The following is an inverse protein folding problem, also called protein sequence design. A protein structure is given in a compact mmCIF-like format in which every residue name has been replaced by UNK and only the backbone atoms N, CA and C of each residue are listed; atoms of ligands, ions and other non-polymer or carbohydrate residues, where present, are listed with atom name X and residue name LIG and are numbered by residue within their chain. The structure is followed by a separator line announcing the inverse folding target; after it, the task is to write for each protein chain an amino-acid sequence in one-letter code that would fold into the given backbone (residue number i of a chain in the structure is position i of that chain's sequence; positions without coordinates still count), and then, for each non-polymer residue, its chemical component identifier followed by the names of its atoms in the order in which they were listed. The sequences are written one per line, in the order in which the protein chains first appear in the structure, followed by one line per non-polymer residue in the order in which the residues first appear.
data_IF_738731563759
#
_entry.id   IF_738731563759
#
_cell.length_a   1.000
_cell.length_b   1.000
_cell.length_c   1.000
_cell.angle_alpha   90.00
_cell.angle_beta   90.00
_cell.angle_gamma   90.00
#
_symmetry.space_group_name_H-M   'P 1'
#
loop_
_entity.id
_entity.type
_entity.pdbx_description
1 polymer ?
#
# COMPACT_ATOMS: atom_id res chain seq x y z
N UNK A 1 24.37 -21.85 7.72
CA UNK A 1 22.71 -22.24 8.49
C UNK A 1 22.35 -20.60 8.44
N UNK A 2 21.62 -20.30 8.27
CA UNK A 2 20.36 -19.32 8.78
C UNK A 2 20.05 -19.69 10.42
N UNK A 3 20.47 -18.47 10.63
CA UNK A 3 19.84 -19.01 12.35
C UNK A 3 18.10 -18.47 11.87
N UNK A 4 17.45 -19.77 12.44
CA UNK A 4 16.07 -19.27 12.58
C UNK A 4 15.70 -18.13 13.14
N UNK A 5 14.53 -17.44 13.25
CA UNK A 5 14.28 -16.05 14.28
C UNK A 5 14.07 -16.77 15.69
N UNK A 6 15.09 -16.59 16.28
CA UNK A 6 14.83 -16.83 17.97
C UNK A 6 13.64 -16.43 18.77
N UNK A 7 13.02 -16.82 19.12
CA UNK A 7 11.65 -16.55 19.59
C UNK A 7 13.22 -15.79 21.27
N UNK A 8 12.41 -14.54 21.05
CA UNK A 8 13.02 -13.40 21.86
C UNK A 8 12.79 -13.83 23.51
N UNK A 9 14.07 -14.63 24.09
CA UNK A 9 13.68 -14.30 25.32
C UNK A 9 12.97 -13.08 26.27
N UNK A 10 12.46 -13.35 27.32
CA UNK A 10 11.87 -12.15 28.40
C UNK A 10 13.40 -11.90 29.32
N UNK A 11 13.85 -13.52 29.23
CA UNK A 11 14.93 -13.44 30.41
C UNK A 11 15.82 -12.50 30.40
N UNK A 12 16.24 -12.44 28.75
CA UNK A 12 17.27 -11.72 28.65
C UNK A 12 17.27 -10.47 28.73
N UNK A 13 16.34 -9.74 28.00
CA UNK A 13 15.65 -8.56 28.38
C UNK A 13 15.41 -7.77 29.70
N UNK A 14 15.13 -8.57 30.30
CA UNK A 14 15.02 -8.37 31.74
C UNK A 14 16.24 -8.17 32.69
N UNK A 15 17.19 -9.21 32.36
CA UNK A 15 18.81 -9.15 32.41
C UNK A 15 19.42 -7.53 32.05
N UNK A 16 19.54 -7.75 30.45
CA UNK A 16 20.13 -6.28 30.28
C UNK A 16 19.40 -4.92 30.63
N UNK A 17 18.43 -5.11 30.99
CA UNK A 17 17.64 -3.96 32.00
C UNK A 17 17.92 -3.61 33.24
N UNK A 18 18.46 -4.75 34.01
CA UNK A 18 19.43 -4.95 35.66
C UNK A 18 21.15 -4.17 35.06
N UNK A 19 21.40 -4.25 33.91
CA UNK A 19 22.75 -3.58 33.38
C UNK A 19 22.86 -2.28 33.26
N UNK A 20 21.40 -2.10 32.39
CA UNK A 20 21.69 -0.82 32.10
C UNK A 20 19.72 -0.54 32.07
N UNK A 21 19.25 0.32 32.84
CA UNK A 21 17.73 0.59 32.95
C UNK A 21 17.09 1.27 32.01
N UNK A 22 17.73 2.04 30.88
CA UNK A 22 17.83 2.58 29.87
C UNK A 22 17.71 2.35 28.69
N UNK A 23 17.83 0.65 28.52
CA UNK A 23 18.15 -0.36 27.68
C UNK A 23 16.36 -0.32 26.51
N UNK A 24 16.70 0.58 26.01
CA UNK A 24 15.35 0.71 25.15
C UNK A 24 14.97 -0.65 24.28
N UNK A 25 15.64 -1.78 23.64
CA UNK A 25 15.63 -2.92 23.31
C UNK A 25 15.14 -3.90 24.01
N UNK A 26 15.74 -3.59 25.46
CA UNK A 26 15.03 -4.63 26.24
C UNK A 26 13.83 -4.39 27.13
N UNK A 27 13.70 -3.19 27.00
CA UNK A 27 12.26 -2.69 27.47
C UNK A 27 11.11 -2.83 26.27
N UNK A 28 11.86 -3.03 25.67
CA UNK A 28 10.86 -2.87 24.26
C UNK A 28 10.47 -4.66 23.85
N UNK A 29 11.54 -5.59 24.34
CA UNK A 29 11.06 -6.69 24.33
C UNK A 29 10.17 -7.42 25.54
N UNK A 30 10.00 -6.53 26.43
CA UNK A 30 8.87 -7.06 27.51
C UNK A 30 7.68 -6.69 27.28
N UNK A 31 7.42 -4.74 26.47
CA UNK A 31 6.28 -4.87 26.44
C UNK A 31 5.72 -5.32 25.41
N UNK A 32 6.52 -6.09 24.15
CA UNK A 32 5.55 -6.11 23.05
C UNK A 32 5.40 -8.21 23.70
N UNK A 33 5.99 -8.18 24.65
CA UNK A 33 5.44 -9.88 25.31
C UNK A 33 4.31 -9.65 26.08
N UNK A 34 3.83 -8.56 26.35
CA UNK A 34 2.86 -7.98 27.37
C UNK A 34 1.86 -7.61 26.47
N UNK A 35 2.56 -7.41 25.35
CA UNK A 35 1.27 -6.47 24.57
C UNK A 35 1.43 -6.86 23.11
N UNK A 36 0.78 -8.27 22.57
CA UNK A 36 1.04 -8.97 21.33
C UNK A 36 -0.34 -8.65 20.11
N UNK A 37 -0.68 -7.42 20.66
CA UNK A 37 -1.20 -6.56 19.49
C UNK A 37 -0.25 -6.20 18.04
N UNK A 38 -0.62 -5.63 17.09
CA UNK A 38 -0.02 -4.82 16.35
C UNK A 38 0.56 -4.04 17.22
N UNK A 39 1.79 -3.71 17.64
CA UNK A 39 3.26 -3.03 18.34
C UNK A 39 3.46 -1.48 17.58
N UNK A 40 2.80 -0.90 18.00
CA UNK A 40 2.62 0.55 17.44
C UNK A 40 4.36 1.12 17.98
N UNK A 41 5.22 0.07 18.99
CA UNK A 41 6.21 0.35 19.47
C UNK A 41 7.12 -0.41 18.71
N UNK A 42 6.72 -1.35 17.68
CA UNK A 42 7.61 -1.95 16.55
C UNK A 42 7.31 -1.14 15.41
N UNK A 43 6.52 -0.85 14.97
CA UNK A 43 6.56 0.04 13.99
C UNK A 43 7.15 1.80 14.05
N UNK A 44 6.97 2.23 15.30
CA UNK A 44 7.80 3.29 16.11
C UNK A 44 9.01 2.90 15.77
N UNK A 45 9.90 1.95 16.08
CA UNK A 45 10.96 1.63 16.15
C UNK A 45 11.71 1.89 14.39
N UNK A 46 10.76 0.69 13.50
CA UNK A 46 11.09 0.68 11.93
C UNK A 46 11.04 2.49 11.77
N UNK A 47 10.23 3.20 12.02
CA UNK A 47 10.30 4.35 11.83
C UNK A 47 11.14 5.24 11.87
N UNK A 48 12.06 5.41 13.48
CA UNK A 48 12.53 5.48 13.89
C UNK A 48 14.36 5.27 13.48
N UNK A 49 13.80 4.05 12.73
CA UNK A 49 15.28 3.39 12.42
C UNK A 49 15.52 4.31 10.61
N UNK A 50 14.47 4.28 9.86
CA UNK A 50 14.75 4.59 8.38
C UNK A 50 15.19 6.26 8.95
N UNK A 51 14.14 7.42 9.06
CA UNK A 51 14.04 8.69 9.69
C UNK A 51 15.98 8.77 10.42
N UNK A 52 16.31 7.85 11.06
CA UNK A 52 17.55 8.34 11.21
C UNK A 52 18.63 8.48 10.33
N UNK A 53 18.19 8.15 9.05
CA UNK A 53 18.97 8.26 7.91
C UNK A 53 18.43 9.50 6.95
N UNK A 54 17.02 9.51 7.28
CA UNK A 54 16.29 11.01 6.37
C UNK A 54 15.66 11.70 6.99
N UNK A 55 15.71 12.48 6.95
CA UNK A 55 14.73 14.08 7.63
C UNK A 55 13.78 14.11 7.02
N UNK A 56 13.54 13.89 5.82
CA UNK A 56 12.19 14.57 5.19
C UNK A 56 11.12 13.04 5.92
N UNK A 57 11.86 11.73 5.46
CA UNK A 57 10.87 10.59 5.55
C UNK A 57 10.73 10.65 7.55
N UNK A 58 11.77 11.21 8.32
CA UNK A 58 11.75 11.10 9.52
C UNK A 58 10.21 12.42 9.89
N UNK A 59 10.49 13.49 9.63
CA UNK A 59 9.42 14.49 9.56
C UNK A 59 7.83 14.03 8.98
N UNK A 60 7.51 13.13 7.85
CA UNK A 60 6.31 12.05 7.27
C UNK A 60 5.91 11.46 8.84
N UNK A 61 7.14 10.51 8.78
CA UNK A 61 6.87 9.86 9.89
C UNK A 61 6.41 10.26 11.07
N UNK A 62 6.70 11.41 11.69
CA UNK A 62 6.32 11.83 13.18
C UNK A 62 4.20 12.78 12.84
N UNK A 63 4.61 13.04 11.59
CA UNK A 63 3.37 14.11 11.29
C UNK A 63 2.58 12.97 10.76
N UNK A 64 2.32 11.69 10.48
CA UNK A 64 1.88 10.68 9.78
C UNK A 64 1.25 9.29 10.18
N UNK A 65 2.28 9.09 11.56
CA UNK A 65 2.59 7.53 12.65
C UNK A 65 1.12 6.85 12.60
N UNK A 66 0.21 7.85 13.41
CA UNK A 66 -1.29 6.89 13.32
C UNK A 66 -2.29 6.42 11.66
N UNK A 67 -1.74 7.46 10.75
CA UNK A 67 -2.31 6.81 9.61
C UNK A 67 -1.80 6.35 8.62
N UNK A 68 -0.28 6.25 8.73
CA UNK A 68 0.27 5.37 7.68
C UNK A 68 -0.02 4.28 8.43
N UNK A 69 -0.72 2.91 7.49
CA UNK A 69 -1.00 1.64 7.36
C UNK A 69 -0.03 0.84 7.10
N UNK A 70 0.02 1.35 6.26
CA UNK A 70 1.46 0.48 5.16
C UNK A 70 2.25 -0.40 5.04
N UNK A 71 2.43 -1.46 4.85
CA UNK A 71 3.59 -2.81 5.97
C UNK A 71 4.76 -2.21 5.67
N UNK A 72 5.05 -1.81 4.66
CA UNK A 72 6.62 -0.73 3.97
C UNK A 72 6.34 0.31 4.03
N UNK A 73 5.67 1.09 4.60
CA UNK A 73 5.48 2.37 4.65
C UNK A 73 5.09 3.27 3.07
N UNK A 74 4.59 2.28 2.42
CA UNK A 74 4.86 2.76 0.95
C UNK A 74 3.97 4.44 0.89
N UNK A 75 2.89 4.53 1.50
CA UNK A 75 2.13 5.94 1.46
C UNK A 75 3.59 7.12 1.69
N UNK A 76 4.57 6.96 2.62
CA UNK A 76 5.37 8.01 2.79
C UNK A 76 6.59 7.87 1.93
N UNK A 77 7.10 6.60 1.61
CA UNK A 77 7.78 7.04 0.33
C UNK A 77 6.94 7.58 -0.74
N UNK A 78 5.83 7.09 -0.95
CA UNK A 78 5.18 8.03 -2.24
C UNK A 78 5.04 9.34 -1.77
N UNK A 79 4.91 10.07 -0.76
CA UNK A 79 4.71 11.40 0.01
C UNK A 79 6.26 12.04 -0.19
N UNK A 80 7.27 11.09 -0.16
CA UNK A 80 8.54 11.80 0.09
C UNK A 80 9.08 11.99 -1.07
N UNK A 81 8.74 11.41 -2.53
CA UNK A 81 8.48 11.43 -3.74
C UNK A 81 8.25 12.52 -4.18
N UNK A 82 7.06 12.60 -4.11
CA UNK A 82 6.00 13.24 -4.53
C UNK A 82 5.58 14.60 -3.37
N UNK A 83 6.16 15.66 -2.95
CA UNK A 83 6.22 16.05 -1.46
C UNK A 83 4.81 16.93 -1.52
N UNK A 84 4.54 17.50 -2.88
CA UNK A 84 3.06 18.59 -3.23
C UNK A 84 2.19 17.90 -2.99
N UNK A 85 2.05 16.38 -2.69
CA UNK A 85 0.57 15.79 -2.45
C UNK A 85 0.46 15.72 -0.98
N UNK A 86 0.86 16.34 -0.11
CA UNK A 86 0.78 16.53 1.53
C UNK A 86 -0.23 18.14 1.27
N UNK A 87 -0.20 18.47 0.56
CA UNK A 87 -0.94 19.89 0.14
C UNK A 87 -2.19 19.89 -0.99
N UNK A 88 -1.81 18.83 -1.99
CA UNK A 88 -2.72 18.90 -2.81
C UNK A 88 -3.67 17.32 -2.92
N UNK A 89 -5.17 17.60 -2.87
CA UNK A 89 -5.68 16.37 -3.20
C UNK A 89 -5.77 15.68 -4.48
N UNK A 90 -5.15 13.89 -4.43
CA UNK A 90 -5.57 13.50 -5.45
C UNK A 90 -6.16 11.80 -5.39
N UNK A 91 -5.76 11.21 -5.93
CA UNK A 91 -7.00 10.11 -5.66
C UNK A 91 -5.84 8.94 -5.79
N UNK A 92 -6.64 7.71 -4.87
CA UNK A 92 -5.75 6.44 -4.56
C UNK A 92 -6.52 5.31 -5.70
N UNK A 93 -6.07 4.28 -5.92
CA UNK A 93 -6.65 3.04 -6.29
C UNK A 93 -5.87 2.05 -5.17
N UNK A 94 -6.55 1.03 -4.53
CA UNK A 94 -6.08 0.10 -3.94
C UNK A 94 -7.06 -1.34 -4.15
N UNK A 95 -6.02 -2.27 -4.55
CA UNK A 95 -6.86 -3.52 -4.78
C UNK A 95 -5.82 -4.57 -3.80
N UNK A 96 -7.01 -5.34 -3.40
CA UNK A 96 -6.45 -5.88 -2.40
C UNK A 96 -6.40 -5.39 -1.28
N UNK A 97 -7.69 -5.53 -0.50
CA UNK A 97 -7.90 -3.83 0.79
C UNK A 97 -7.90 -5.17 2.10
N UNK A 98 -8.49 -6.06 2.10
CA UNK A 98 -8.63 -7.36 3.45
C UNK A 98 -9.38 -6.40 4.06
N UNK A 99 -8.94 -6.02 5.35
CA UNK A 99 -10.77 -5.56 6.76
C UNK A 99 -10.63 -3.94 6.81
N UNK A 100 -10.19 -3.08 5.37
CA UNK A 100 -9.79 -1.56 5.14
C UNK A 100 -8.89 -1.11 5.78
N UNK A 101 -8.30 -1.68 6.99
CA UNK A 101 -7.44 -0.97 7.87
C UNK A 101 -5.81 -1.28 8.53
N UNK A 102 -5.93 -2.39 8.28
CA UNK A 102 -5.13 -3.19 8.65
C UNK A 102 -4.28 -3.40 7.44
N UNK A 103 -2.66 -3.51 7.92
CA UNK A 103 -1.76 -2.91 6.61
C UNK A 103 -2.53 -2.53 5.26
N UNK A 104 -3.08 -1.69 5.12
CA UNK A 104 -4.08 -0.62 3.98
C UNK A 104 -2.51 0.01 3.60
N UNK A 105 -2.33 0.20 2.21
CA UNK A 105 -1.54 0.99 1.40
C UNK A 105 -2.29 2.30 0.71
N UNK A 106 -3.09 2.85 1.66
CA UNK A 106 -4.03 3.82 0.87
C UNK A 106 -4.84 4.13 2.23
N UNK A 107 -4.70 3.91 3.45
CA UNK A 107 -5.56 4.61 4.59
C UNK A 107 -5.42 5.96 4.85
N UNK A 108 -3.90 6.34 4.83
CA UNK A 108 -3.29 7.55 4.82
C UNK A 108 -3.69 8.37 3.77
N UNK A 109 -3.87 8.64 2.52
CA UNK A 109 -4.31 9.41 1.76
C UNK A 109 -5.49 9.92 1.79
N UNK A 110 -6.80 8.77 2.23
CA UNK A 110 -8.03 9.12 2.92
C UNK A 110 -8.40 10.08 3.93
N UNK A 111 -7.77 9.14 4.90
CA UNK A 111 -8.46 10.05 6.35
C UNK A 111 -7.02 10.95 6.73
N UNK A 112 -5.57 11.01 6.36
CA UNK A 112 -4.97 11.84 7.07
C UNK A 112 -5.23 13.18 5.41
N UNK A 113 -5.38 12.85 4.91
CA UNK A 113 -4.99 13.47 2.95
C UNK A 113 -6.37 14.08 2.48
N UNK A 114 -7.40 13.52 3.06
CA UNK A 114 -8.92 13.75 2.18
C UNK A 114 -9.19 13.39 1.18
N UNK A 115 -8.32 12.65 0.24
CA UNK A 115 -8.36 11.79 -0.94
C UNK A 115 -9.42 11.18 -1.45
N UNK A 116 -9.88 11.10 -2.11
CA UNK A 116 -10.99 10.04 -2.86
C UNK A 116 -10.40 8.99 -2.82
N UNK A 117 -11.17 7.80 -3.24
CA UNK A 117 -10.13 6.62 -4.11
C UNK A 117 -11.15 5.89 -4.07
N UNK A 118 -10.79 4.68 -4.97
CA UNK A 118 -11.05 3.35 -4.98
C UNK A 118 -11.05 2.31 -4.32
N UNK A 119 -11.73 1.57 -3.38
CA UNK A 119 -11.12 0.04 -3.16
C UNK A 119 -11.74 -1.04 -4.06
N UNK A 120 -10.95 -2.42 -3.99
CA UNK A 120 -11.61 -3.22 -4.85
C UNK A 120 -11.19 -4.57 -3.93
N UNK A 121 -12.35 -4.98 -3.59
CA UNK A 121 -12.13 -6.47 -2.18
C UNK A 121 -13.37 -7.51 -2.63
N UNK A 122 -12.86 -8.46 -3.50
CA UNK A 122 -13.76 -9.24 -3.33
C UNK A 122 -14.54 -10.31 -2.30
N UNK A 123 -13.50 -10.37 -1.23
CA UNK A 123 -13.89 -11.53 -0.14
C UNK A 123 -15.03 -10.51 0.63
N UNK A 124 -16.30 -11.63 0.74
CA UNK A 124 -17.27 -10.55 1.60
C UNK A 124 -17.14 -10.36 3.07
N UNK A 125 -16.50 -10.98 3.58
CA UNK A 125 -15.98 -10.96 5.19
C UNK A 125 -15.56 -10.09 5.55
N UNK A 126 -15.24 -9.35 4.61
CA UNK A 126 -14.24 -7.78 5.09
C UNK A 126 -15.30 -6.69 4.31
N UNK A 127 -16.23 -6.77 4.08
CA UNK A 127 -17.55 -5.27 3.16
C UNK A 127 -17.95 -4.65 4.07
N UNK A 128 -18.43 -5.24 5.71
CA UNK A 128 -19.11 -4.50 6.44
C UNK A 128 -17.73 -3.34 7.39
N UNK A 129 -16.79 -4.18 7.09
CA UNK A 129 -15.60 -3.52 7.59
C UNK A 129 -15.01 -2.63 7.50
N UNK A 130 -15.08 -2.99 5.67
CA UNK A 130 -14.40 -1.21 5.00
C UNK A 130 -15.34 -0.23 4.78
N UNK A 131 -16.63 -1.04 4.77
CA UNK A 131 -18.04 0.06 4.93
C UNK A 131 -17.94 0.90 5.78
N UNK A 132 -17.94 0.40 7.17
CA UNK A 132 -17.37 1.02 8.13
C UNK A 132 -16.40 2.03 8.70
N UNK A 133 -15.15 1.90 7.78
CA UNK A 133 -13.92 2.40 8.34
C UNK A 133 -13.08 3.43 7.17
N UNK A 134 -13.79 3.00 6.21
CA UNK A 134 -13.47 3.97 4.78
C UNK A 134 -14.42 4.82 3.74
N UNK A 135 -14.37 5.46 3.52
CA UNK A 135 -15.48 6.68 1.98
C UNK A 135 -15.22 6.28 1.50
N UNK A 136 -14.17 5.65 0.81
CA UNK A 136 -13.60 5.09 -0.19
C UNK A 136 -15.10 4.39 -0.72
N UNK A 137 -15.29 4.51 -2.24
CA UNK A 137 -16.20 3.63 -2.96
C UNK A 137 -15.21 2.41 -3.24
N UNK A 138 -16.07 1.06 -2.91
CA UNK A 138 -16.01 -0.66 -2.73
C UNK A 138 -16.51 -0.81 -4.25
N UNK A 139 -15.65 -1.80 -5.11
CA UNK A 139 -16.33 -2.90 -6.14
C UNK A 139 -15.49 -4.27 -5.33
N UNK A 140 -17.12 -4.94 -5.46
CA UNK A 140 -17.08 -6.04 -4.39
C UNK A 140 -16.49 -7.23 -5.68
N UNK A 141 -16.58 -6.66 -6.96
CA UNK A 141 -15.78 -7.98 -8.03
C UNK A 141 -13.97 -7.67 -8.10
N UNK A 142 -13.53 -9.01 -7.90
CA UNK A 142 -11.89 -9.45 -8.28
C UNK A 142 -12.11 -8.42 -9.29
N UNK A 143 -10.77 -7.73 -9.40
CA UNK A 143 -10.15 -7.05 -10.61
C UNK A 143 -9.67 -8.25 -11.44
N UNK A 144 -9.80 -8.07 -12.40
CA UNK A 144 -8.46 -9.42 -13.43
C UNK A 144 -8.64 -8.41 -14.88
N UNK A 145 -7.74 -9.56 -16.10
CA UNK A 145 -7.25 -9.37 -17.03
C UNK A 145 -8.84 -9.31 -17.89
N UNK A 146 -9.74 -9.63 -17.64
CA UNK A 146 -11.11 -9.67 -18.38
C UNK A 146 -12.16 -9.97 -17.85
N UNK A 147 -13.66 -9.59 -18.29
CA UNK A 147 -14.79 -9.78 -17.33
C UNK A 147 -15.59 -10.71 -17.63
N UNK A 148 -16.89 -10.55 -16.77
CA UNK A 148 -17.96 -11.84 -17.64
C UNK A 148 -17.92 -12.97 -17.08
N UNK A 149 -17.56 -13.61 -15.64
CA UNK A 149 -16.99 -14.62 -14.90
C UNK A 149 -17.56 -14.69 -13.76
N UNK A 150 -16.64 -15.97 -13.12
CA UNK A 150 -16.49 -15.77 -11.65
C UNK A 150 -15.18 -16.80 -11.62
N UNK A 151 -14.55 -16.45 -10.34
CA UNK A 151 -13.27 -17.43 -10.18
C UNK A 151 -13.55 -17.90 -8.66
N UNK A 152 -12.58 -19.15 -8.42
CA UNK A 152 -12.51 -19.32 -7.18
C UNK A 152 -12.04 -18.88 -6.13
N UNK A 153 -12.00 -18.63 -5.14
CA UNK A 153 -11.48 -17.50 -4.03
C UNK A 153 -11.62 -18.00 -2.65
N UNK A 154 -10.45 -18.21 -2.13
CA UNK A 154 -10.17 -18.81 -0.34
C UNK A 154 -10.47 -17.45 0.34
N UNK A 155 -11.37 -17.29 1.27
CA UNK A 155 -11.57 -16.57 2.52
C UNK A 155 -11.24 -16.85 3.60
N UNK A 156 -9.45 -16.87 3.87
CA UNK A 156 -9.10 -17.18 4.70
C UNK A 156 -9.54 -16.49 6.27
N UNK A 157 -9.62 -17.23 7.67
CA UNK A 157 -9.86 -16.60 8.73
C UNK A 157 -9.41 -15.32 8.86
N UNK A 158 -7.88 -14.90 8.37
CA UNK A 158 -7.17 -14.07 8.53
C UNK A 158 -7.43 -13.40 7.18
N UNK A 159 -8.03 -11.89 7.19
CA UNK A 159 -8.13 -11.25 5.34
C UNK A 159 -6.87 -11.77 4.96
N UNK A 160 -5.82 -10.93 5.53
CA UNK A 160 -4.14 -11.07 5.08
C UNK A 160 -4.21 -12.07 4.12
N UNK A 161 -4.53 -12.91 3.99
CA UNK A 161 -3.87 -14.67 3.61
C UNK A 161 -5.50 -15.30 2.52
N UNK A 162 -6.25 -14.32 2.44
CA UNK A 162 -6.99 -14.39 1.16
C UNK A 162 -6.35 -14.22 -0.52
N UNK A 163 -7.00 -15.07 -1.03
CA UNK A 163 -6.64 -14.97 -2.42
C UNK A 163 -7.17 -16.01 -3.45
N UNK A 164 -6.77 -15.99 -4.52
CA UNK A 164 -7.84 -16.89 -5.90
C UNK A 164 -6.91 -18.33 -5.50
N UNK A 165 -8.49 -19.20 -5.27
CA UNK A 165 -7.73 -20.53 -5.18
C UNK A 165 -6.87 -21.31 -5.43
N UNK A 166 -6.47 -20.84 -7.12
CA UNK A 166 -5.70 -21.04 -8.21
C UNK A 166 -4.34 -20.63 -7.83
N UNK A 167 -4.21 -19.68 -6.95
CA UNK A 167 -2.75 -19.05 -6.51
C UNK A 167 -2.31 -19.99 -4.85
N UNK A 168 -3.31 -19.58 -4.05
CA UNK A 168 -2.73 -19.53 -2.71
C UNK A 168 -2.77 -21.37 -1.91
N UNK A 169 -3.32 -21.94 -3.40
CA UNK A 169 -3.90 -23.26 -2.62
C UNK A 169 -4.70 -23.89 -2.00
N UNK A 170 -5.20 -25.25 -1.94
CA UNK A 170 -5.56 -25.60 -0.48
C UNK A 170 -4.53 -25.85 0.37
N UNK A 171 -4.31 -24.74 0.82
CA UNK A 171 -3.09 -24.64 1.81
C UNK A 171 -4.26 -24.76 3.76
N UNK A 172 -2.88 -25.30 4.25
CA UNK A 172 -3.17 -25.53 5.75
C UNK A 172 -3.66 -24.36 6.59
N UNK A 173 -4.91 -23.45 6.42
CA UNK A 173 -5.11 -22.31 7.33
C UNK A 173 -6.57 -22.43 7.08
N UNK A 174 -7.44 -22.20 8.05
CA UNK A 174 -8.53 -22.08 8.15
C UNK A 174 -9.42 -21.31 7.79
N UNK A 175 -10.59 -21.80 7.02
CA UNK A 175 -11.09 -20.94 5.95
C UNK A 175 -12.42 -21.51 4.90
N UNK A 176 -12.77 -20.63 4.34
CA UNK A 176 -13.68 -20.90 3.40
C UNK A 176 -13.60 -20.96 1.95
N UNK A 177 -14.04 -21.76 0.80
CA UNK A 177 -14.04 -21.23 -0.59
C UNK A 177 -15.08 -20.98 -0.74
N UNK A 178 -15.02 -19.58 -2.12
CA UNK A 178 -16.71 -18.72 -2.56
C UNK A 178 -16.12 -18.78 -4.74
N UNK A 179 -17.16 -18.71 -4.71
CA UNK A 179 -16.69 -18.03 -6.11
C UNK A 179 -17.17 -16.50 -5.86
N UNK A 180 -16.15 -15.58 -6.71
CA UNK A 180 -16.65 -14.74 -6.61
C UNK A 180 -16.39 -14.16 -8.03
N UNK A 181 -17.03 -12.39 -8.59
CA UNK A 181 -17.76 -12.47 -9.86
C UNK A 181 -16.16 -11.49 -10.03
N UNK A 182 -15.97 -11.68 -11.85
CA UNK A 182 -14.46 -11.08 -12.09
C UNK A 182 -15.05 -9.84 -12.71
N UNK A 183 -14.17 -9.10 -12.94
CA UNK A 183 -14.04 -7.52 -13.80
C UNK A 183 -12.85 -7.16 -14.99
N UNK A 184 -13.10 -7.09 -15.47
CA UNK A 184 -11.60 -6.44 -16.29
C UNK A 184 -11.22 -4.97 -15.53
N UNK A 185 -9.99 -4.65 -15.14
CA UNK A 185 -9.72 -3.98 -14.22
C UNK A 185 -10.31 -2.49 -14.60
N UNK A 186 -9.83 -2.30 -15.95
CA UNK A 186 -10.59 -1.13 -16.78
C UNK A 186 -11.94 -1.06 -16.70
N UNK A 187 -12.65 -1.79 -16.69
CA UNK A 187 -14.39 -1.77 -16.27
C UNK A 187 -14.74 -1.20 -15.31
N UNK A 188 -13.59 -2.23 -14.05
CA UNK A 188 -14.05 -1.43 -12.52
C UNK A 188 -13.12 0.31 -12.53
N UNK A 189 -12.62 0.72 -13.10
CA UNK A 189 -12.26 2.09 -13.08
C UNK A 189 -13.04 3.16 -13.75
N UNK A 190 -13.59 2.81 -15.17
CA UNK A 190 -14.61 3.33 -15.58
C UNK A 190 -15.33 3.43 -15.07
N UNK A 191 -16.53 2.61 -14.55
CA UNK A 191 -17.70 2.16 -13.65
C UNK A 191 -17.74 3.11 -12.84
N UNK A 192 -16.56 3.42 -11.89
CA UNK A 192 -16.56 3.98 -10.94
C UNK A 192 -15.81 5.40 -10.65
N UNK A 193 -15.72 5.72 -12.28
CA UNK A 193 -15.47 7.38 -12.74
C UNK A 193 -14.06 7.75 -12.03
N UNK A 194 -13.30 6.39 -11.82
CA UNK A 194 -11.45 7.36 -11.78
C UNK A 194 -11.35 7.50 -12.59
N UNK A 195 -10.06 8.80 -12.29
CA UNK A 195 -9.74 9.78 -13.36
C UNK A 195 -8.61 9.27 -14.56
N UNK A 196 -8.27 9.44 -15.13
CA UNK A 196 -7.43 9.02 -16.15
C UNK A 196 -5.70 9.10 -15.44
N UNK A 197 -5.16 10.06 -14.62
CA UNK A 197 -4.21 10.28 -13.63
C UNK A 197 -4.61 9.80 -12.02
N UNK A 198 -3.95 8.92 -12.08
CA UNK A 198 -3.86 7.97 -10.75
C UNK A 198 -2.67 8.48 -9.98
N UNK A 199 -2.92 9.29 -8.94
CA UNK A 199 -0.94 9.16 -8.43
C UNK A 199 -0.82 8.32 -7.75
N UNK A 200 -1.81 7.31 -7.05
CA UNK A 200 -0.91 6.40 -5.76
C UNK A 200 -2.13 5.11 -6.40
N UNK A 201 -1.22 3.91 -6.67
CA UNK A 201 -2.32 2.52 -6.93
C UNK A 201 -1.53 1.65 -6.05
N UNK A 202 -1.76 0.73 -5.46
CA UNK A 202 -1.59 -0.72 -4.59
C UNK A 202 -2.14 -1.80 -5.45
N UNK A 203 -1.74 -2.61 -5.68
CA UNK A 203 -2.35 -3.84 -5.81
C UNK A 203 -1.67 -5.42 -5.17
N UNK A 204 -2.55 -5.88 -4.06
CA UNK A 204 -1.77 -6.63 -3.78
C UNK A 204 -2.75 -7.86 -3.42
N UNK A 205 -2.91 -9.29 -4.23
CA UNK A 205 -3.71 -9.37 -4.62
C UNK A 205 -3.73 -10.93 -4.23
N UNK A 206 -2.09 -11.79 -3.82
CA UNK A 206 -1.97 -13.17 -3.47
C UNK A 206 -1.31 -13.72 -4.61
N UNK A 207 -0.72 -12.95 -5.33
CA UNK A 207 -0.21 -13.66 -6.31
C UNK A 207 -0.55 -13.73 -7.75
N UNK A 208 -1.93 -12.55 -8.04
CA UNK A 208 -2.72 -12.16 -9.48
C UNK A 208 -2.60 -10.81 -9.57
N UNK A 209 -1.58 -10.27 -9.90
CA UNK A 209 -0.92 -8.69 -9.91
C UNK A 209 -1.55 -8.63 -11.52
N UNK A 210 -0.39 -9.37 -12.05
CA UNK A 210 0.04 -9.62 -13.37
C UNK A 210 -1.26 -9.59 -14.05
N UNK A 211 -1.89 -10.56 -13.89
CA UNK A 211 -3.58 -10.36 -14.30
C UNK A 211 -4.61 -8.97 -14.20
N UNK A 212 -4.33 -8.54 -13.10
CA UNK A 212 -4.87 -7.23 -12.66
C UNK A 212 -4.49 -6.16 -13.40
N UNK A 213 -3.17 -6.10 -13.79
CA UNK A 213 -2.21 -5.51 -14.15
C UNK A 213 -2.73 -5.30 -16.01
N UNK A 214 -2.49 -6.45 -16.54
CA UNK A 214 -3.26 -7.16 -17.77
C UNK A 214 -4.60 -6.69 -18.38
N UNK A 215 -5.20 -5.87 -16.90
CA UNK A 215 -6.67 -5.32 -17.44
C UNK A 215 -6.87 -4.07 -17.90
N UNK A 216 -5.70 -2.99 -17.66
CA UNK A 216 -5.53 -1.87 -17.10
C UNK A 216 -5.11 -1.60 -18.83
N UNK A 217 -5.98 -0.34 -18.86
CA UNK A 217 -5.75 0.42 -20.02
C UNK A 217 -4.56 0.86 -19.92
N UNK A 218 -3.28 0.93 -20.34
CA UNK A 218 -2.00 1.76 -19.52
C UNK A 218 -1.63 3.04 -21.45
N UNK A 219 -2.94 2.56 -22.09
CA UNK A 219 -2.78 4.05 -23.19
C UNK A 219 -3.63 5.11 -22.75
N UNK A 220 -4.25 5.36 -21.38
CA UNK A 220 -5.13 5.88 -21.19
C UNK A 220 -4.65 6.44 -19.85
N UNK A 221 -4.66 5.07 -18.76
CA UNK A 221 -4.10 5.36 -17.41
C UNK A 221 -2.65 5.74 -16.94
N UNK A 222 -2.23 6.38 -16.50
CA UNK A 222 -1.18 7.30 -15.86
C UNK A 222 -0.86 7.25 -14.29
N UNK A 223 0.32 6.93 -13.73
CA UNK A 223 0.45 6.37 -12.49
C UNK A 223 1.19 7.31 -11.89
N UNK A 224 1.62 8.27 -10.90
CA UNK A 224 2.73 8.34 -10.43
C UNK A 224 3.50 7.57 -9.75
N UNK A 225 3.02 6.83 -8.74
CA UNK A 225 3.79 5.53 -8.16
C UNK A 225 3.00 4.11 -8.55
N UNK A 226 2.96 3.39 -8.45
CA UNK A 226 2.28 1.50 -8.29
C UNK A 226 3.45 0.82 -7.44
N UNK A 227 2.66 0.45 -6.18
CA UNK A 227 3.24 -0.60 -5.31
C UNK A 227 2.36 -1.87 -5.67
N UNK A 228 3.16 -2.86 -6.14
CA UNK A 228 2.70 -4.36 -6.59
C UNK A 228 3.28 -5.40 -5.84
N UNK A 229 2.71 -6.29 -5.23
CA UNK A 229 3.15 -7.61 -4.42
C UNK A 229 3.81 -8.59 -5.93
N UNK A 230 4.62 -9.30 -5.09
CA UNK A 230 5.40 -10.13 -5.92
C UNK A 230 5.36 -11.40 -5.19
N UNK A 231 4.91 -11.73 -4.21
CA UNK A 231 5.16 -13.18 -3.25
C UNK A 231 6.58 -13.83 -3.23
N UNK A 232 7.84 -13.41 -3.35
CA UNK A 232 8.96 -13.73 -3.43
C UNK A 232 8.93 -14.91 -4.76
N UNK A 233 7.64 -15.27 -5.71
CA UNK A 233 8.22 -15.36 -6.68
C UNK A 233 8.86 -15.18 -7.85
N UNK A 234 10.14 -16.09 -8.17
CA UNK A 234 10.99 -15.37 -9.02
C UNK A 234 10.62 -15.27 -10.79
N UNK A 235 9.56 -16.29 -10.76
CA UNK A 235 9.12 -16.29 -12.62
C UNK A 235 8.07 -15.04 -12.69
N UNK A 236 7.34 -14.85 -11.73
CA UNK A 236 6.46 -13.80 -11.29
C UNK A 236 7.09 -12.18 -11.55
N UNK A 237 7.91 -12.41 -10.62
CA UNK A 237 9.20 -11.33 -10.63
C UNK A 237 9.45 -10.65 -11.90
N UNK A 238 10.32 -11.46 -12.74
CA UNK A 238 10.91 -11.32 -13.75
C UNK A 238 9.78 -10.46 -15.12
N UNK A 239 8.71 -11.37 -15.06
CA UNK A 239 7.20 -10.84 -15.97
C UNK A 239 6.55 -10.03 -15.61
N UNK A 240 6.72 -9.46 -14.09
CA UNK A 240 5.69 -8.21 -13.97
C UNK A 240 6.84 -7.18 -14.19
N UNK A 241 8.01 -7.28 -14.11
CA UNK A 241 9.16 -5.71 -14.59
C UNK A 241 9.00 -6.09 -15.39
N UNK A 242 9.27 -6.53 -17.05
CA UNK A 242 9.35 -6.81 -17.82
C UNK A 242 7.87 -6.50 -18.56
N UNK A 243 6.76 -6.51 -18.22
CA UNK A 243 5.42 -6.03 -18.70
C UNK A 243 5.58 -4.55 -18.50
N UNK A 244 5.81 -4.11 -16.92
CA UNK A 244 6.06 -2.27 -16.82
C UNK A 244 6.78 -1.78 -17.32
N UNK A 245 8.09 -2.10 -17.56
CA UNK A 245 8.88 -1.46 -18.53
C UNK A 245 8.36 -1.61 -19.53
N UNK A 246 7.53 -2.59 -20.54
CA UNK A 246 6.58 -1.77 -21.65
C UNK A 246 5.40 -0.68 -21.56
N UNK A 247 5.00 -0.66 -20.38
CA UNK A 247 4.11 0.27 -19.90
C UNK A 247 5.08 1.63 -19.73
N UNK A 248 6.17 1.38 -19.86
CA UNK A 248 6.94 3.12 -19.72
C UNK A 248 7.54 3.14 -17.93
N UNK A 249 7.07 2.21 -17.16
CA UNK A 249 7.47 2.34 -15.41
C UNK A 249 9.22 1.51 -15.43
N UNK A 250 9.55 2.08 -14.29
CA UNK A 250 10.66 1.50 -14.11
C UNK A 250 11.09 1.15 -12.44
N UNK A 251 11.17 -0.06 -12.33
CA UNK A 251 11.31 -0.39 -10.59
C UNK A 251 11.75 0.77 -9.75
N UNK A 252 11.52 1.48 -8.81
CA UNK A 252 12.41 2.30 -7.44
C UNK A 252 12.66 2.02 -6.22
N UNK A 253 13.22 2.04 -5.70
CA UNK A 253 13.68 1.82 -3.91
C UNK A 253 13.67 0.14 -3.64
N UNK A 254 14.33 -0.64 -4.74
CA UNK A 254 13.79 -2.23 -4.08
C UNK A 254 14.76 -3.03 -3.37
N UNK A 255 15.99 -1.61 -3.04
CA UNK A 255 16.15 -2.09 -1.47
C UNK A 255 15.07 -2.08 -0.27
N UNK A 256 13.95 -1.07 -0.19
CA UNK A 256 13.04 -0.98 0.57
C UNK A 256 11.78 -1.64 0.65
N UNK A 257 11.44 -2.04 -0.75
CA UNK A 257 10.51 -2.36 -1.26
C UNK A 257 10.21 -4.37 -0.63
N UNK A 258 10.57 -4.48 -0.32
CA UNK A 258 10.91 -5.90 0.24
C UNK A 258 10.69 -7.25 -0.50
N UNK A 259 9.00 -6.90 -0.50
CA UNK A 259 7.92 -8.34 -1.09
C UNK A 259 6.94 -7.67 -2.20
N UNK A 260 7.67 -6.28 -2.25
CA UNK A 260 6.82 -5.28 -3.52
C UNK A 260 7.72 -5.20 -4.65
N UNK A 261 7.22 -4.69 -5.84
CA UNK A 261 7.79 -3.63 -6.51
C UNK A 261 7.10 -2.35 -6.73
N UNK A 262 8.00 -1.42 -6.75
CA UNK A 262 7.38 -0.07 -6.72
C UNK A 262 7.98 0.36 -7.86
N UNK A 263 6.83 0.54 -8.41
CA UNK A 263 7.05 1.41 -10.07
C UNK A 263 6.65 2.76 -10.23
N UNK A 264 7.34 3.81 -10.61
CA UNK A 264 7.80 5.06 -11.17
C UNK A 264 7.35 5.11 -12.90
N UNK A 265 7.08 6.45 -13.30
CA UNK A 265 7.09 6.86 -14.82
C UNK A 265 8.29 6.67 -15.18
N UNK A 266 9.23 6.07 -15.98
CA UNK A 266 10.66 6.01 -16.56
C UNK A 266 10.71 7.51 -17.15
N UNK A 267 9.99 7.90 -17.66
CA UNK A 267 9.94 9.53 -18.43
C UNK A 267 9.81 10.13 -17.23
N UNK A 268 10.25 10.86 -16.37
CA UNK A 268 10.50 12.07 -15.29
C UNK A 268 9.73 12.92 -15.60
N UNK A 269 8.37 12.54 -14.78
CA UNK A 269 7.24 14.18 -14.89
C UNK A 269 8.44 15.14 -14.17
N UNK A 270 9.06 15.92 -14.47
CA UNK A 270 10.03 17.28 -13.81
C UNK A 270 8.38 17.95 -13.59
N UNK A 271 7.96 18.40 -12.62
CA UNK A 271 7.32 19.11 -12.02
C UNK A 271 7.16 20.42 -12.69
N UNK A 272 6.32 20.18 -13.59
CA UNK A 272 5.61 21.63 -14.26
C UNK A 272 4.44 22.15 -13.57
N UNK A 273 4.81 22.56 -13.09
CA UNK A 273 3.59 23.22 -11.68
C UNK A 273 4.65 24.86 -12.25
N UNK A 274 4.40 25.35 -13.47
CA UNK A 274 4.64 27.16 -13.83
C UNK A 274 3.87 27.52 -13.11
N UNK A 275 4.43 28.01 -11.59
CA UNK A 275 3.64 29.48 -11.26
C UNK A 275 3.46 30.61 -11.98
N UNK A 276 1.98 30.63 -12.77
CA UNK A 276 1.45 31.59 -13.30
C UNK A 276 1.56 32.97 -11.93
N UNK A 277 2.17 33.61 -11.90
CA UNK A 277 2.32 34.65 -11.14
C UNK A 277 1.30 35.69 -12.08
N UNK A 278 -0.15 35.29 -11.69
CA UNK A 278 -1.19 36.49 -12.34
C UNK A 278 -0.93 37.50 -11.38
N UNK A 279 -0.10 38.92 -11.40
CA UNK A 279 -0.43 39.61 -10.83
C UNK A 279 -1.49 40.54 -10.68
N UNK A 280 -2.65 40.53 -9.83
CA UNK A 280 -3.09 41.50 -9.44
C UNK A 280 -2.65 43.09 -9.37
N UNK A 281 -2.35 44.03 -10.31
CA UNK A 281 -1.85 45.13 -9.82
C UNK A 281 -3.02 45.88 -8.91
N UNK A 282 -3.33 46.82 -7.87
CA UNK A 282 -4.08 47.74 -7.83
C UNK A 282 -3.90 48.57 -8.69
N UNK A 283 -4.75 49.09 -9.00
CA UNK A 283 -5.04 50.57 -9.58
C UNK A 283 -5.23 51.54 -8.25
N UNK A 284 -4.11 52.32 -7.65
CA UNK A 284 -4.12 53.70 -7.62
C UNK A 284 -4.87 54.31 -7.84
N UNK A 285 -5.90 55.05 -7.62
CA UNK A 285 -6.88 56.43 -7.58
C UNK A 285 -6.41 57.27 -6.93
N UNK A 286 -5.99 58.17 -7.27
CA UNK A 286 -5.65 59.34 -7.43
C UNK A 286 -6.14 60.71 -8.21
N UNK A 287 -7.86 61.13 -7.78
CA UNK A 287 -8.11 62.60 -7.85
C UNK A 287 -10.03 62.46 -6.94
#
# INVERSE_FOLDING_TARGET
MGLAPHKRSGTLARLALRLDKKNLSASRVLYLKEHKGFSNMRRLEEFLRVGLGDEQFARLSEKYFYYCRAQRFQELHFLKQFPFYEKQKGFFVEIGVGDGTHLSNSFLFERALGWSGLLVEPNSDCWEQICSRRDADLDKRAAWSSGGGALRFFCADTSEYSGMLSVVGQGTKPGREIEVPIARTEDILVQHNVPDHIPFISIDTEGTELEVLKGIDFSRRTFDFLCVEHNHNSKQQDALVAFMKLQGYVVTQPELSGADYWFVSGQGRASSVSAKQDGYGAPLLAD
#
